data_IF_459996275305
#
_entry.id   IF_459996275305
#
_cell.length_a   1.000
_cell.length_b   1.000
_cell.length_c   1.000
_cell.angle_alpha   90.00
_cell.angle_beta   90.00
_cell.angle_gamma   90.00
#
_symmetry.space_group_name_H-M   'P 1'
#
loop_
_entity.id
_entity.type
_entity.pdbx_description
1 polymer ?
#
# COMPACT_ATOMS: atom_id res chain seq x y z
N UNK A 1 11.39 -8.00 44.43
CA UNK A 1 11.71 -9.87 44.40
C UNK A 1 10.22 -10.22 44.54
N UNK A 2 9.41 -10.88 43.73
CA UNK A 2 8.64 -11.52 44.11
C UNK A 2 8.30 -12.32 42.09
N UNK A 3 8.64 -13.34 42.26
CA UNK A 3 8.83 -14.58 40.63
C UNK A 3 7.54 -15.31 41.33
N UNK A 4 6.99 -15.34 39.77
CA UNK A 4 6.20 -15.91 39.48
C UNK A 4 6.39 -16.94 37.85
N UNK A 5 6.52 -18.14 38.30
CA UNK A 5 7.04 -19.35 37.27
C UNK A 5 5.86 -19.69 36.27
N UNK A 6 6.44 -19.95 34.55
CA UNK A 6 5.41 -20.67 33.94
C UNK A 6 5.47 -22.00 34.64
N UNK A 7 4.05 -22.06 33.88
CA UNK A 7 3.83 -23.73 33.89
C UNK A 7 3.57 -24.00 32.59
N UNK A 8 4.69 -24.67 31.89
CA UNK A 8 4.44 -25.28 30.15
C UNK A 8 4.13 -26.61 31.04
N UNK A 9 2.71 -27.08 29.65
CA UNK A 9 2.21 -28.68 29.46
C UNK A 9 2.54 -28.66 28.17
N UNK A 10 3.41 -29.57 28.12
CA UNK A 10 4.02 -30.18 26.57
C UNK A 10 2.68 -31.24 26.44
N UNK A 11 2.45 -31.30 25.63
CA UNK A 11 1.58 -32.37 24.23
C UNK A 11 2.30 -33.47 23.72
N UNK A 12 3.19 -34.38 23.84
CA UNK A 12 4.06 -35.40 22.78
C UNK A 12 2.36 -36.27 22.28
N UNK A 13 2.64 -36.25 20.16
CA UNK A 13 1.84 -36.96 20.04
C UNK A 13 2.81 -37.94 19.42
N UNK A 14 2.21 -39.34 19.25
CA UNK A 14 2.92 -40.88 19.53
C UNK A 14 2.48 -41.65 17.92
N UNK A 15 2.85 -41.85 17.12
CA UNK A 15 2.57 -42.77 15.75
C UNK A 15 1.89 -43.86 16.49
N UNK A 16 0.82 -44.32 15.74
CA UNK A 16 0.81 -45.74 15.13
C UNK A 16 -0.86 -46.28 14.54
N UNK A 17 -0.96 -46.48 13.77
CA UNK A 17 -1.64 -47.56 13.55
C UNK A 17 -1.59 -47.44 11.42
N UNK A 18 -1.53 -48.71 11.05
CA UNK A 18 -1.82 -48.86 9.33
C UNK A 18 -2.93 -49.53 9.42
N UNK A 19 -3.29 -49.60 8.26
CA UNK A 19 -4.81 -50.06 7.86
C UNK A 19 -4.30 -51.13 6.05
N UNK A 20 -3.94 -51.88 6.09
CA UNK A 20 -3.91 -52.85 5.18
C UNK A 20 -5.51 -53.10 4.45
N UNK A 21 -5.22 -53.10 2.90
CA UNK A 21 -6.70 -52.79 2.41
C UNK A 21 -6.26 -54.01 1.24
N UNK A 22 -6.97 -55.55 1.08
CA UNK A 22 -6.76 -56.26 0.41
C UNK A 22 -7.49 -56.09 -0.72
N UNK A 23 -6.98 -56.90 -1.72
CA UNK A 23 -7.56 -56.37 -2.88
C UNK A 23 -8.21 -57.91 -3.46
N UNK A 24 -9.36 -57.89 -4.37
CA UNK A 24 -9.97 -59.30 -4.90
C UNK A 24 -10.46 -58.72 -5.73
N UNK A 25 -10.71 -59.55 -7.12
CA UNK A 25 -10.78 -58.86 -8.41
C UNK A 25 -12.38 -59.27 -8.96
N UNK A 26 -13.19 -58.52 -9.56
CA UNK A 26 -14.91 -58.83 -9.97
C UNK A 26 -14.65 -59.18 -11.34
N UNK A 27 -14.60 -60.04 -12.13
CA UNK A 27 -14.83 -60.44 -13.36
C UNK A 27 -16.90 -61.26 -13.47
N UNK A 28 -17.00 -60.98 -14.83
CA UNK A 28 -17.98 -62.09 -15.35
C UNK A 28 -19.67 -60.87 -15.51
N UNK A 29 -19.47 -60.53 -16.83
CA UNK A 29 -20.62 -60.49 -17.80
C UNK A 29 -21.95 -60.98 -17.51
N UNK A 30 -22.80 -59.74 -18.13
CA UNK A 30 -23.88 -59.71 -18.67
C UNK A 30 -23.93 -58.53 -19.78
N UNK A 31 -24.53 -59.34 -20.81
CA UNK A 31 -24.45 -58.67 -22.26
C UNK A 31 -25.90 -58.92 -22.68
N UNK A 32 -26.15 -57.25 -22.55
CA UNK A 32 -27.58 -56.40 -23.60
C UNK A 32 -27.18 -55.79 -24.68
N UNK A 33 -27.80 -55.97 -25.48
CA UNK A 33 -27.67 -54.99 -26.76
C UNK A 33 -28.58 -54.04 -27.31
N UNK A 34 -27.68 -53.00 -27.70
CA UNK A 34 -28.59 -51.53 -27.69
C UNK A 34 -27.51 -51.24 -29.02
N UNK A 35 -28.44 -50.78 -30.23
CA UNK A 35 -28.29 -50.65 -31.74
C UNK A 35 -27.24 -49.57 -32.19
N UNK A 36 -26.29 -50.09 -33.08
CA UNK A 36 -25.01 -48.97 -33.76
C UNK A 36 -25.73 -47.50 -34.72
N UNK A 37 -25.90 -46.79 -33.75
CA UNK A 37 -26.03 -45.58 -34.66
C UNK A 37 -24.72 -44.94 -35.14
N UNK A 38 -24.02 -44.77 -35.92
CA UNK A 38 -22.74 -44.67 -36.29
C UNK A 38 -23.11 -42.72 -36.24
N UNK A 39 -22.44 -42.01 -35.16
CA UNK A 39 -22.13 -40.87 -34.92
C UNK A 39 -21.16 -40.51 -35.95
N UNK A 40 -21.38 -39.51 -37.10
CA UNK A 40 -20.53 -38.92 -37.29
C UNK A 40 -20.07 -37.78 -36.77
N UNK A 41 -18.65 -38.29 -35.99
CA UNK A 41 -17.75 -37.15 -35.89
C UNK A 41 -17.12 -35.78 -36.54
N UNK A 42 -17.91 -34.60 -36.75
CA UNK A 42 -17.03 -33.78 -37.10
C UNK A 42 -15.74 -33.56 -36.15
N UNK A 43 -14.56 -33.84 -36.55
CA UNK A 43 -13.80 -33.01 -36.06
C UNK A 43 -13.65 -31.73 -35.36
N UNK A 44 -14.23 -30.98 -34.25
CA UNK A 44 -14.03 -29.98 -33.79
C UNK A 44 -12.50 -29.66 -33.86
N UNK A 45 -12.58 -28.75 -35.02
CA UNK A 45 -11.01 -27.87 -35.18
C UNK A 45 -10.62 -27.58 -33.77
N UNK A 46 -8.95 -28.48 -33.14
CA UNK A 46 -8.60 -28.17 -32.22
C UNK A 46 -8.07 -26.66 -32.47
N UNK A 47 -8.56 -25.61 -31.56
CA UNK A 47 -8.48 -24.23 -31.62
C UNK A 47 -7.12 -24.68 -30.73
N UNK A 48 -5.88 -24.00 -31.79
CA UNK A 48 -4.39 -24.34 -31.22
C UNK A 48 -4.37 -23.05 -30.47
N UNK A 49 -4.36 -23.21 -28.97
CA UNK A 49 -4.41 -22.31 -28.11
C UNK A 49 -3.12 -21.95 -28.32
N UNK A 50 -2.37 -20.82 -28.55
CA UNK A 50 -0.94 -20.28 -28.27
C UNK A 50 -0.78 -19.65 -27.08
N UNK A 51 0.05 -19.99 -26.05
CA UNK A 51 -0.01 -19.07 -24.83
C UNK A 51 1.23 -17.80 -25.10
N UNK A 52 1.82 -17.91 -26.42
CA UNK A 52 2.44 -16.60 -26.78
C UNK A 52 1.49 -15.61 -27.01
N UNK A 53 0.62 -15.44 -27.99
CA UNK A 53 -0.19 -15.28 -28.50
C UNK A 53 -1.72 -14.79 -28.08
N UNK A 54 -1.45 -15.49 -26.91
CA UNK A 54 -2.71 -15.14 -25.68
C UNK A 54 -1.83 -13.98 -24.16
N UNK A 55 -1.03 -13.24 -24.74
CA UNK A 55 0.43 -12.35 -24.03
C UNK A 55 -0.18 -11.19 -24.77
N UNK A 56 -0.72 -11.29 -25.92
CA UNK A 56 -0.99 -9.82 -26.76
C UNK A 56 -2.26 -9.19 -26.64
N UNK A 57 -2.03 -7.66 -26.53
CA UNK A 57 -0.41 -6.81 -26.56
C UNK A 57 0.48 -6.82 -25.09
N UNK A 58 1.84 -7.30 -25.99
CA UNK A 58 2.67 -7.57 -24.37
C UNK A 58 2.44 -6.15 -23.51
N UNK A 59 2.95 -6.70 -22.24
CA UNK A 59 3.02 -5.70 -21.10
C UNK A 59 3.85 -4.64 -21.53
N UNK A 60 3.42 -3.36 -21.37
CA UNK A 60 4.25 -2.18 -21.79
C UNK A 60 5.41 -2.33 -20.80
N UNK A 61 6.55 -1.60 -21.37
CA UNK A 61 7.76 -1.73 -20.69
C UNK A 61 7.95 -0.42 -19.90
N UNK A 62 8.05 -1.22 -18.61
CA UNK A 62 8.14 -0.04 -17.48
C UNK A 62 9.26 0.90 -18.01
N UNK A 63 8.55 2.46 -17.66
CA UNK A 63 9.74 3.35 -17.99
C UNK A 63 10.77 3.32 -16.96
N UNK A 64 12.06 3.42 -17.59
CA UNK A 64 13.19 3.25 -16.52
C UNK A 64 13.39 5.00 -15.52
N UNK A 65 13.17 4.62 -14.78
CA UNK A 65 13.14 5.64 -13.83
C UNK A 65 14.58 6.74 -14.28
N UNK A 66 14.64 7.70 -14.37
CA UNK A 66 15.67 9.04 -14.40
C UNK A 66 16.62 8.61 -12.99
N UNK A 67 17.71 7.61 -12.84
CA UNK A 67 18.06 7.56 -12.42
C UNK A 67 19.67 7.40 -13.29
N UNK A 68 21.03 7.88 -12.33
CA UNK A 68 22.11 7.45 -13.22
C UNK A 68 22.52 6.22 -12.28
N UNK A 69 23.59 5.85 -13.22
CA UNK A 69 23.93 4.79 -12.73
C UNK A 69 25.01 3.76 -11.81
N UNK A 70 25.31 5.06 -10.89
CA UNK A 70 26.02 4.95 -9.98
C UNK A 70 25.36 5.05 -8.06
N UNK A 71 24.07 5.54 -8.29
CA UNK A 71 23.51 5.41 -6.34
C UNK A 71 22.38 4.46 -6.82
N UNK A 72 22.72 3.34 -7.16
CA UNK A 72 21.34 1.92 -6.70
C UNK A 72 22.37 2.03 -5.39
N UNK A 73 21.49 2.62 -4.03
CA UNK A 73 21.25 2.07 -3.25
C UNK A 73 20.12 1.28 -3.21
N UNK A 74 20.59 -0.54 -3.57
CA UNK A 74 19.70 -1.18 -3.85
C UNK A 74 19.24 -1.62 -2.17
N UNK A 75 19.56 -0.91 -0.91
CA UNK A 75 19.39 -0.98 0.26
C UNK A 75 19.54 0.33 1.08
N UNK A 76 17.87 0.85 1.61
CA UNK A 76 18.05 1.95 2.74
C UNK A 76 16.80 1.37 3.33
N UNK A 77 17.37 2.56 4.63
CA UNK A 77 16.16 2.30 5.81
C UNK A 77 14.85 3.08 5.54
N UNK A 78 13.76 2.69 5.78
CA UNK A 78 12.29 3.58 5.75
C UNK A 78 11.80 3.91 7.38
N UNK A 79 11.98 5.06 7.83
CA UNK A 79 11.25 5.18 8.87
C UNK A 79 9.31 5.45 8.96
N UNK A 80 8.54 4.77 9.74
CA UNK A 80 7.14 5.05 9.62
C UNK A 80 6.94 5.51 11.27
N UNK A 81 6.24 6.73 11.23
CA UNK A 81 6.04 7.50 12.20
C UNK A 81 4.71 7.46 12.75
N UNK A 82 4.54 6.20 13.80
CA UNK A 82 3.11 6.67 13.86
C UNK A 82 2.52 7.33 15.08
N UNK A 83 2.33 8.55 14.81
CA UNK A 83 1.78 9.77 15.79
C UNK A 83 0.87 9.53 16.40
N UNK A 84 0.38 9.85 17.69
CA UNK A 84 -0.78 10.39 18.64
C UNK A 84 -0.50 11.75 17.98
N UNK A 85 -2.02 12.47 17.86
CA UNK A 85 -2.20 13.40 17.13
C UNK A 85 -3.76 14.03 17.69
N UNK A 86 -3.56 15.04 18.11
CA UNK A 86 -4.49 16.02 18.83
C UNK A 86 -5.23 17.52 18.37
N UNK A 87 -5.84 18.06 19.18
CA UNK A 87 -6.68 18.76 18.15
C UNK A 87 -5.59 20.54 18.16
N UNK A 88 -4.40 20.36 18.65
CA UNK A 88 -3.35 21.51 18.84
C UNK A 88 -2.64 21.34 17.23
N UNK A 89 -2.84 21.89 16.56
CA UNK A 89 -1.92 21.50 14.88
C UNK A 89 -0.49 22.31 15.26
N UNK A 90 -0.08 23.07 16.19
CA UNK A 90 1.41 23.56 16.18
C UNK A 90 2.19 22.65 17.22
N UNK A 91 1.70 21.61 18.12
CA UNK A 91 1.89 20.52 18.78
C UNK A 91 2.22 19.97 18.02
N UNK A 92 1.39 19.41 17.15
CA UNK A 92 1.09 17.95 15.96
C UNK A 92 2.25 18.59 15.00
N UNK A 93 3.02 19.58 15.01
CA UNK A 93 3.75 20.29 14.03
C UNK A 93 4.87 20.03 14.58
N UNK A 94 5.43 20.22 15.77
CA UNK A 94 6.66 19.73 16.70
C UNK A 94 6.72 18.75 16.64
N UNK A 95 5.80 17.49 17.45
CA UNK A 95 5.77 16.66 17.60
C UNK A 95 6.04 15.85 16.28
N UNK A 96 5.67 15.73 14.80
CA UNK A 96 6.12 15.26 13.63
C UNK A 96 7.54 15.52 13.50
N UNK A 97 7.66 17.04 13.61
CA UNK A 97 9.55 17.33 13.47
C UNK A 97 9.92 16.37 14.04
N UNK A 98 10.16 16.01 15.87
CA UNK A 98 10.72 15.31 16.51
C UNK A 98 10.73 13.94 15.99
N UNK A 99 9.85 13.37 15.12
CA UNK A 99 9.39 11.92 14.86
C UNK A 99 10.17 11.78 13.76
N UNK A 100 10.83 12.67 12.76
CA UNK A 100 11.45 12.76 11.68
C UNK A 100 12.90 12.83 12.34
N UNK A 101 13.08 13.99 12.91
CA UNK A 101 14.49 14.31 13.14
C UNK A 101 15.20 12.46 14.21
N UNK A 102 14.47 11.77 14.84
CA UNK A 102 14.70 10.92 15.45
C UNK A 102 14.63 9.45 14.16
N UNK A 103 13.90 9.15 13.24
CA UNK A 103 13.64 8.73 12.34
C UNK A 103 15.58 8.76 11.31
N UNK A 104 15.51 9.86 11.00
CA UNK A 104 16.71 10.45 10.56
C UNK A 104 17.69 9.95 11.29
N UNK A 105 18.43 10.06 12.18
CA UNK A 105 18.95 10.06 13.55
C UNK A 105 19.06 8.18 13.64
N UNK A 106 18.02 7.65 13.32
CA UNK A 106 18.23 5.95 13.33
C UNK A 106 18.98 5.37 11.60
N UNK A 107 19.31 6.44 10.99
CA UNK A 107 19.62 6.48 9.61
C UNK A 107 18.31 5.92 8.77
N UNK A 108 17.63 6.68 9.05
CA UNK A 108 16.09 6.29 7.49
C UNK A 108 16.81 7.16 6.27
N UNK A 109 16.14 6.71 5.56
CA UNK A 109 16.32 7.54 4.52
C UNK A 109 15.00 8.36 3.76
N UNK A 110 14.13 7.49 3.77
CA UNK A 110 12.80 8.04 3.82
C UNK A 110 11.86 7.78 5.21
N UNK A 111 10.96 8.83 5.06
CA UNK A 111 10.33 8.98 6.22
C UNK A 111 8.53 9.25 5.64
N UNK A 112 7.70 8.37 5.99
CA UNK A 112 6.30 8.24 6.17
C UNK A 112 5.72 8.73 7.18
N UNK A 113 5.29 9.82 7.27
CA UNK A 113 3.77 10.11 7.89
C UNK A 113 2.35 9.51 8.11
N UNK A 114 1.96 10.04 9.00
CA UNK A 114 0.35 9.07 8.26
C UNK A 114 -0.81 10.28 7.89
N UNK A 115 -1.85 9.56 7.99
CA UNK A 115 -3.02 10.59 7.60
C UNK A 115 -3.17 11.20 8.34
N UNK A 116 -3.90 12.95 7.68
CA UNK A 116 -3.79 13.74 8.45
C UNK A 116 -3.37 14.00 9.58
N UNK A 117 -2.23 14.10 9.53
CA UNK A 117 -1.34 13.72 11.29
C UNK A 117 -1.71 15.12 11.75
N UNK A 118 -2.01 16.26 11.13
CA UNK A 118 -1.66 17.76 11.40
C UNK A 118 -2.89 17.98 12.38
N UNK A 119 -4.27 17.46 12.11
CA UNK A 119 -5.41 17.80 12.83
C UNK A 119 -5.83 16.37 13.15
N UNK A 120 -7.69 16.61 13.82
CA UNK A 120 -8.09 15.49 14.25
C UNK A 120 -9.11 15.04 13.21
N UNK A 121 -9.03 14.22 12.76
CA UNK A 121 -9.95 13.07 11.34
C UNK A 121 -11.61 13.32 11.50
N UNK A 122 -11.83 14.64 11.06
CA UNK A 122 -13.23 15.10 10.86
C UNK A 122 -13.84 16.14 10.10
N UNK A 123 -14.98 15.48 9.41
CA UNK A 123 -15.82 16.60 8.27
C UNK A 123 -16.00 18.09 8.93
N UNK A 124 -15.72 18.29 10.22
CA UNK A 124 -15.76 19.75 10.76
C UNK A 124 -14.41 20.04 11.26
N UNK A 125 -13.67 19.41 11.44
CA UNK A 125 -12.44 19.76 11.35
C UNK A 125 -11.45 20.41 10.01
N UNK A 126 -11.82 19.09 9.25
CA UNK A 126 -11.11 19.40 7.85
C UNK A 126 -10.82 21.34 7.06
N UNK A 127 -11.90 21.75 7.35
CA UNK A 127 -12.17 23.12 7.08
C UNK A 127 -11.73 24.29 7.68
N UNK A 128 -11.27 23.99 9.44
CA UNK A 128 -10.06 24.90 9.99
C UNK A 128 -9.15 24.41 10.04
N UNK A 129 -8.36 23.23 10.16
CA UNK A 129 -7.28 23.11 9.78
C UNK A 129 -6.75 23.43 8.46
N UNK A 130 -7.41 23.23 7.56
CA UNK A 130 -7.10 23.41 5.90
C UNK A 130 -5.88 24.35 5.72
N UNK A 131 -4.41 24.03 5.25
CA UNK A 131 -3.49 25.00 4.40
C UNK A 131 -3.18 24.79 3.51
N UNK A 132 -3.04 26.31 2.66
CA UNK A 132 -3.09 26.59 1.23
C UNK A 132 -1.75 26.27 1.37
N UNK A 133 -1.17 24.80 0.45
CA UNK A 133 -0.23 24.46 0.04
C UNK A 133 0.83 25.31 -1.15
N UNK A 134 -0.20 25.82 -1.64
CA UNK A 134 0.35 26.14 -3.29
C UNK A 134 1.03 27.84 -2.72
N UNK A 135 0.33 28.95 -1.70
CA UNK A 135 0.50 29.69 -1.26
C UNK A 135 1.80 29.76 -0.14
N UNK A 136 2.11 28.63 0.23
CA UNK A 136 2.91 28.43 0.96
C UNK A 136 4.01 28.76 2.48
N UNK A 137 4.82 28.85 2.68
CA UNK A 137 5.17 29.36 3.94
C UNK A 137 4.01 29.67 5.10
N UNK A 138 3.80 30.99 5.96
CA UNK A 138 2.86 30.68 7.01
C UNK A 138 1.29 29.81 6.48
N UNK A 139 1.02 30.25 5.72
CA UNK A 139 -0.41 29.73 4.55
C UNK A 139 -0.31 27.90 4.56
N UNK A 140 0.84 26.83 5.09
CA UNK A 140 1.17 26.04 5.12
C UNK A 140 1.88 25.54 5.87
N UNK A 141 2.50 26.07 6.82
CA UNK A 141 3.11 25.49 8.60
C UNK A 141 3.62 24.05 8.10
N UNK A 142 2.72 23.61 8.10
CA UNK A 142 2.63 22.04 8.12
C UNK A 142 3.83 21.54 6.88
N UNK A 143 3.65 21.92 5.64
CA UNK A 143 4.29 21.64 4.63
C UNK A 143 5.70 22.48 4.55
N UNK A 144 6.21 23.65 4.97
CA UNK A 144 6.96 24.35 5.57
C UNK A 144 8.07 23.58 6.40
N UNK A 145 7.46 23.30 7.54
CA UNK A 145 8.32 22.74 8.37
C UNK A 145 8.88 20.81 7.44
N UNK A 146 8.02 20.50 6.80
CA UNK A 146 8.32 18.94 6.48
C UNK A 146 9.17 19.22 4.93
N UNK A 147 9.57 20.49 4.01
CA UNK A 147 10.32 20.98 3.49
C UNK A 147 12.07 21.15 4.29
N UNK A 148 11.73 22.01 5.74
CA UNK A 148 13.01 22.48 5.95
C UNK A 148 13.42 21.46 6.86
N UNK A 149 12.50 20.34 7.56
CA UNK A 149 13.56 19.32 7.67
C UNK A 149 13.86 18.01 6.76
N UNK A 150 13.25 17.96 5.54
CA UNK A 150 14.01 17.11 4.34
C UNK A 150 15.54 17.52 3.89
N UNK A 151 15.24 18.72 3.62
CA UNK A 151 16.45 19.80 3.33
C UNK A 151 17.74 19.65 4.68
N UNK A 152 17.65 19.47 5.56
CA UNK A 152 18.39 19.21 7.30
C UNK A 152 19.09 18.47 7.72
N UNK A 153 18.01 17.33 7.00
CA UNK A 153 17.85 15.94 7.58
C UNK A 153 19.29 14.96 6.16
N UNK A 154 18.43 15.46 4.78
CA UNK A 154 18.77 15.37 3.68
C UNK A 154 18.48 13.94 3.37
N UNK A 155 16.93 14.29 3.94
CA UNK A 155 16.27 12.44 3.48
C UNK A 155 14.60 12.85 2.62
N UNK A 156 14.27 12.06 2.12
CA UNK A 156 13.10 12.00 1.44
C UNK A 156 11.97 12.08 2.74
N UNK A 157 10.69 12.76 2.31
CA UNK A 157 9.87 12.62 3.34
C UNK A 157 8.53 12.49 2.50
N UNK A 158 7.95 10.97 2.52
CA UNK A 158 6.27 11.36 2.31
C UNK A 158 5.73 11.67 3.60
N UNK A 159 5.39 13.00 3.19
CA UNK A 159 4.45 14.13 4.34
C UNK A 159 3.45 13.56 4.94
N UNK A 160 2.79 12.36 4.95
CA UNK A 160 1.29 12.05 4.97
C UNK A 160 0.61 12.82 4.80
N UNK A 161 -0.31 12.90 5.50
CA UNK A 161 -1.70 13.60 4.75
C UNK A 161 -2.13 15.31 5.21
N UNK A 162 -2.40 16.16 4.93
CA UNK A 162 -2.92 17.02 5.63
C UNK A 162 -4.39 17.57 4.92
N UNK A 163 -5.54 18.36 5.99
CA UNK A 163 -6.50 18.98 4.72
C UNK A 163 -5.79 20.17 4.34
N UNK A 164 -5.68 20.00 3.10
CA UNK A 164 -5.66 21.52 1.74
C UNK A 164 -6.63 22.20 1.51
N UNK A 165 -6.63 23.61 1.36
CA UNK A 165 -6.96 24.34 0.47
C UNK A 165 -6.83 24.98 -0.51
N UNK A 166 -7.08 25.13 -1.34
CA UNK A 166 -7.11 25.12 -2.77
C UNK A 166 -8.56 25.46 -3.58
N UNK A 167 -8.56 27.39 -3.13
CA UNK A 167 -9.48 27.93 -3.56
C UNK A 167 -10.79 27.68 -2.87
N UNK A 168 -12.00 27.35 -3.18
CA UNK A 168 -13.21 26.82 -2.06
C UNK A 168 -13.48 25.44 -1.90
N UNK A 169 -12.17 24.13 -2.81
CA UNK A 169 -12.17 23.37 -2.49
C UNK A 169 -11.46 22.93 -0.98
N UNK A 170 -11.83 21.74 -0.72
CA UNK A 170 -10.60 21.17 0.10
C UNK A 170 -10.21 19.71 -0.09
N UNK A 171 -9.01 19.30 -0.02
CA UNK A 171 -8.65 18.20 0.05
C UNK A 171 -7.95 17.40 0.90
N UNK A 172 -7.79 16.03 1.24
CA UNK A 172 -6.79 15.16 2.18
C UNK A 172 -5.57 15.05 0.81
N UNK A 173 -4.27 15.77 1.10
CA UNK A 173 -3.31 15.67 0.67
C UNK A 173 -2.14 15.40 1.20
N UNK A 174 -1.09 14.38 0.65
CA UNK A 174 -0.08 14.06 0.88
C UNK A 174 1.45 15.20 -0.37
N UNK A 175 2.02 15.40 0.36
CA UNK A 175 3.19 16.16 0.25
C UNK A 175 4.69 15.24 0.03
N UNK A 176 5.35 15.32 -1.20
CA UNK A 176 6.39 14.32 -1.09
C UNK A 176 7.55 15.36 -1.76
N UNK A 177 8.74 15.98 -0.14
CA UNK A 177 9.99 16.50 -0.39
C UNK A 177 11.24 15.54 -0.38
N UNK A 178 11.87 16.11 -1.49
CA UNK A 178 13.09 15.55 -1.47
C UNK A 178 13.70 15.64 -0.68
N UNK A 179 15.66 15.16 -0.79
CA UNK A 179 16.24 15.57 0.38
C UNK A 179 16.89 17.04 0.45
N UNK A 180 16.43 17.76 -0.79
CA UNK A 180 17.03 19.23 -1.15
C UNK A 180 15.60 20.26 -1.20
N UNK A 181 14.82 19.45 -0.25
CA UNK A 181 13.67 20.41 0.58
C UNK A 181 12.75 20.66 -0.58
N UNK A 182 12.64 20.30 -1.70
CA UNK A 182 11.74 20.38 -2.64
C UNK A 182 10.58 20.00 -2.24
N UNK A 183 9.75 20.45 -3.10
CA UNK A 183 8.24 19.65 -3.52
C UNK A 183 8.61 18.76 -4.44
N UNK A 184 8.71 17.51 -4.42
CA UNK A 184 8.72 16.75 -5.55
C UNK A 184 7.03 16.29 -6.13
N UNK A 185 6.31 15.96 -5.64
CA UNK A 185 4.76 16.07 -5.74
C UNK A 185 3.83 15.99 -4.78
N UNK A 186 2.71 16.35 -4.79
CA UNK A 186 1.51 16.95 -4.35
C UNK A 186 0.43 15.72 -4.76
N UNK A 187 -0.37 14.66 -4.20
CA UNK A 187 -1.39 13.74 -4.20
C UNK A 187 -2.22 14.06 -3.48
N UNK A 188 -3.40 14.40 -4.13
CA UNK A 188 -4.98 14.78 -3.56
C UNK A 188 -5.61 13.25 -3.66
N UNK A 189 -6.07 12.65 -2.27
CA UNK A 189 -6.59 11.66 -2.37
C UNK A 189 -7.82 11.42 -3.18
N UNK A 190 -7.84 9.92 -4.08
CA UNK A 190 -8.65 9.48 -5.37
C UNK A 190 -9.97 9.56 -4.74
N UNK A 191 -9.90 8.13 -3.94
CA UNK A 191 -11.14 7.78 -3.72
C UNK A 191 -11.43 8.23 -1.87
N UNK A 192 -12.29 8.92 -2.21
CA UNK A 192 -13.35 9.49 -0.86
C UNK A 192 -13.60 8.64 0.29
N UNK A 193 -13.31 8.21 1.33
CA UNK A 193 -14.26 7.44 2.57
C UNK A 193 -15.13 7.57 2.60
N UNK A 194 -16.12 7.38 1.61
CA UNK A 194 -17.42 7.20 1.73
C UNK A 194 -18.35 6.08 1.74
N UNK A 195 -18.11 5.39 3.50
CA UNK A 195 -18.96 4.35 3.84
C UNK A 195 -19.94 4.68 4.68
N UNK A 196 -21.19 3.52 5.00
CA UNK A 196 -22.02 3.53 5.96
C UNK A 196 -22.02 1.70 6.33
N UNK A 197 -21.72 1.75 7.30
CA UNK A 197 -21.67 0.03 8.35
C UNK A 197 -22.57 0.19 9.37
N UNK A 198 -24.25 -0.16 9.04
CA UNK A 198 -24.97 0.16 9.96
C UNK A 198 -24.42 -0.35 11.58
N UNK A 199 -24.66 0.74 12.31
CA UNK A 199 -24.31 0.35 13.95
C UNK A 199 -22.87 0.08 14.24
N UNK A 200 -22.06 0.80 13.15
CA UNK A 200 -20.44 0.42 13.49
C UNK A 200 -19.79 1.74 13.16
N UNK A 201 -19.86 2.19 11.84
CA UNK A 201 -19.81 2.89 11.71
C UNK A 201 -19.64 4.04 10.22
N UNK A 202 -20.28 4.79 9.85
CA UNK A 202 -20.79 6.11 8.78
C UNK A 202 -20.10 7.41 8.90
N UNK A 203 -19.01 7.29 7.92
CA UNK A 203 -18.03 8.68 7.35
C UNK A 203 -18.50 8.71 5.87
N UNK A 204 -18.75 9.97 5.85
CA UNK A 204 -18.63 10.26 4.06
C UNK A 204 -17.98 11.68 3.88
N UNK A 205 -16.24 10.87 3.77
CA UNK A 205 -15.33 12.38 3.63
C UNK A 205 -15.91 13.14 2.16
N UNK A 206 -16.49 12.82 1.50
CA UNK A 206 -17.08 13.60 0.08
C UNK A 206 -18.36 14.94 0.82
N UNK A 207 -18.79 14.80 2.06
CA UNK A 207 -19.62 16.06 2.36
C UNK A 207 -18.63 17.25 2.95
N UNK A 208 -17.32 17.23 2.73
CA UNK A 208 -16.34 18.08 2.26
C UNK A 208 -15.06 18.26 2.10
N UNK A 209 -14.46 17.70 1.61
CA UNK A 209 -13.24 16.88 0.92
C UNK A 209 -13.90 16.62 -0.40
N UNK A 210 -12.90 16.99 -1.64
CA UNK A 210 -13.10 16.86 -2.70
C UNK A 210 -12.18 15.79 -3.48
N UNK A 211 -12.23 14.89 -4.17
CA UNK A 211 -11.63 14.11 -4.90
C UNK A 211 -10.45 14.55 -5.70
N UNK A 212 -8.87 13.95 -5.31
CA UNK A 212 -8.24 14.25 -6.41
C UNK A 212 -8.40 13.26 -8.11
N UNK A 213 -7.72 13.91 -8.98
CA UNK A 213 -8.38 13.76 -10.26
C UNK A 213 -7.07 13.11 -10.98
N UNK A 214 -5.72 12.65 -10.39
CA UNK A 214 -4.57 12.05 -10.76
C UNK A 214 -3.64 11.09 -10.12
N UNK A 215 -3.34 9.95 -10.12
CA UNK A 215 -2.54 9.21 -9.68
C UNK A 215 -0.80 10.05 -9.79
N UNK A 216 -0.12 9.51 -8.39
CA UNK A 216 0.16 10.21 -7.76
C UNK A 216 1.68 8.86 -8.09
N UNK A 217 2.80 9.72 -9.21
CA UNK A 217 4.32 9.00 -9.13
C UNK A 217 5.12 10.21 -8.86
N UNK A 218 6.00 9.54 -8.10
CA UNK A 218 7.46 10.24 -8.04
C UNK A 218 8.53 9.83 -8.35
N UNK A 219 9.58 10.26 -8.68
CA UNK A 219 11.24 9.66 -8.56
C UNK A 219 11.28 10.57 -7.73
N UNK A 220 12.11 9.74 -6.69
CA UNK A 220 13.00 10.58 -5.53
C UNK A 220 14.50 9.95 -5.27
N UNK A 221 15.34 10.08 -4.59
CA UNK A 221 16.33 9.64 -4.62
C UNK A 221 16.60 8.04 -3.83
N UNK A 222 15.95 8.10 -3.43
CA UNK A 222 15.35 6.34 -3.08
C UNK A 222 14.64 5.75 -3.82
N UNK A 223 14.36 6.03 -5.63
CA UNK A 223 13.66 5.44 -6.21
C UNK A 223 12.12 5.99 -6.89
N UNK A 224 12.15 5.29 -7.49
CA UNK A 224 10.17 5.71 -7.77
C UNK A 224 9.47 4.96 -7.51
N UNK A 225 8.40 6.41 -6.42
CA UNK A 225 7.40 6.12 -5.24
C UNK A 225 5.81 5.93 -6.45
N UNK A 226 4.62 5.05 -5.96
CA UNK A 226 3.39 5.80 -5.97
C UNK A 226 2.86 6.18 -4.51
N UNK A 227 1.96 7.29 -4.65
CA UNK A 227 1.38 7.53 -3.50
C UNK A 227 -0.18 7.25 -3.46
N UNK A 228 -0.34 6.91 -2.55
CA UNK A 228 -2.23 6.64 -2.48
C UNK A 228 -2.17 7.06 -0.97
N UNK A 229 -3.66 7.27 -0.65
CA UNK A 229 -4.08 8.25 0.64
C UNK A 229 -5.40 7.01 1.13
N UNK A 230 -4.79 5.89 2.19
CA UNK A 230 -6.06 5.36 2.93
C UNK A 230 -6.99 4.56 1.90
N UNK A 231 -7.96 4.68 1.85
CA UNK A 231 -8.72 4.35 1.13
C UNK A 231 -8.29 3.66 -0.13
N UNK A 232 -7.43 5.07 -1.05
CA UNK A 232 -7.12 4.53 -1.99
C UNK A 232 -6.30 3.03 -2.59
N UNK A 233 -5.91 2.24 -0.88
CA UNK A 233 -5.22 1.14 -0.75
C UNK A 233 -6.29 0.18 -0.97
N UNK A 234 -7.90 0.12 -1.05
CA UNK A 234 -8.82 -0.92 -1.74
C UNK A 234 -9.07 -0.75 -2.87
N UNK A 235 -8.45 -0.15 -4.05
CA UNK A 235 -8.56 -0.14 -5.56
C UNK A 235 -6.85 -0.23 -6.00
N UNK A 236 -7.46 -1.88 -6.52
CA UNK A 236 -6.18 -2.40 -6.98
C UNK A 236 -5.52 -1.95 -8.22
N UNK A 237 -6.34 -1.34 -8.98
CA UNK A 237 -6.45 -1.02 -10.69
C UNK A 237 -5.36 0.38 -10.28
N UNK A 238 -5.03 1.26 -8.64
CA UNK A 238 -4.31 1.99 -8.97
C UNK A 238 -2.68 1.76 -8.83
N UNK A 239 -2.76 1.02 -7.65
CA UNK A 239 -1.12 0.10 -7.56
C UNK A 239 -0.83 -0.14 -8.74
N UNK A 240 -1.98 -1.49 -9.60
CA UNK A 240 -1.42 -1.62 -10.84
C UNK A 240 -0.58 -0.53 -11.87
N UNK A 241 -1.51 0.53 -11.70
CA UNK A 241 -0.92 1.93 -12.56
C UNK A 241 0.37 2.18 -12.13
N UNK A 242 0.65 2.43 -11.00
CA UNK A 242 2.15 2.53 -10.43
C UNK A 242 2.89 1.53 -10.40
N UNK A 243 2.73 -0.05 -10.65
CA UNK A 243 3.45 -1.12 -10.91
C UNK A 243 4.05 -0.68 -12.36
N UNK A 244 3.00 -0.87 -13.14
CA UNK A 244 2.72 -0.72 -15.10
C UNK A 244 3.88 0.61 -15.35
N UNK A 245 3.81 1.35 -14.47
CA UNK A 245 4.34 3.10 -14.46
C UNK A 245 6.11 2.67 -13.74
N UNK A 246 6.19 1.49 -13.17
CA UNK A 246 7.64 1.51 -12.51
C UNK A 246 7.96 2.07 -11.06
N UNK A 247 6.86 1.78 -10.56
CA UNK A 247 7.47 2.22 -8.92
C UNK A 247 7.74 1.11 -8.37
N UNK A 248 8.70 0.90 -7.35
CA UNK A 248 9.23 -0.04 -6.22
C UNK A 248 8.94 -0.07 -5.69
N UNK A 249 8.11 0.67 -5.18
CA UNK A 249 7.42 1.73 -3.40
C UNK A 249 6.34 1.60 -3.78
N UNK A 250 5.17 1.06 -2.85
CA UNK A 250 3.85 2.15 -3.20
C UNK A 250 3.65 2.98 -1.44
N UNK A 251 3.72 4.00 -0.85
CA UNK A 251 3.30 4.70 0.17
C UNK A 251 1.74 5.02 0.52
N UNK A 252 1.31 4.36 1.67
CA UNK A 252 0.17 4.93 1.88
C UNK A 252 -0.02 5.34 3.38
N UNK A 253 -0.01 6.33 3.88
CA UNK A 253 -0.64 6.98 4.97
C UNK A 253 -2.01 7.03 4.90
N UNK A 254 -2.49 6.48 5.93
CA UNK A 254 -4.17 5.77 6.30
C UNK A 254 -4.33 5.84 7.51
N UNK A 255 -5.96 6.17 7.93
CA UNK A 255 -6.09 5.75 8.68
C UNK A 255 -7.54 4.65 9.27
N UNK A 256 -7.09 3.61 9.04
CA UNK A 256 -8.62 2.66 9.10
C UNK A 256 -8.75 2.35 10.49
N UNK A 257 -10.51 2.37 10.32
CA UNK A 257 -10.96 2.52 12.11
C UNK A 257 -10.85 1.03 12.44
N UNK A 258 -11.42 0.71 13.78
CA UNK A 258 -11.68 -0.12 14.64
C UNK A 258 -12.51 -1.13 13.93
N UNK A 259 -13.41 -1.00 13.25
CA UNK A 259 -14.44 -1.78 12.24
C UNK A 259 -13.43 -2.78 11.35
N UNK A 260 -12.83 -1.62 10.18
CA UNK A 260 -11.94 -2.23 9.45
C UNK A 260 -10.43 -2.93 9.14
N UNK A 261 -10.17 -1.86 10.30
CA UNK A 261 -8.64 -2.18 10.53
C UNK A 261 -8.63 -3.93 10.65
N UNK A 262 -9.14 -3.89 11.88
CA UNK A 262 -8.74 -5.44 11.94
C UNK A 262 -8.95 -7.01 10.82
N UNK A 263 -9.00 -6.44 9.78
CA UNK A 263 -9.50 -7.51 9.10
C UNK A 263 -8.84 -6.86 7.53
N UNK A 264 -9.01 -5.55 7.31
CA UNK A 264 -8.52 -5.50 6.05
C UNK A 264 -7.11 -4.68 5.86
N UNK A 265 -6.20 -3.99 6.91
CA UNK A 265 -5.56 -3.15 7.03
C UNK A 265 -4.30 -3.94 6.48
N UNK A 266 -4.06 -5.01 7.25
CA UNK A 266 -3.10 -6.30 6.79
C UNK A 266 -3.16 -7.13 5.42
N UNK A 267 -4.71 -7.44 5.52
CA UNK A 267 -5.03 -8.14 3.72
C UNK A 267 -4.91 -7.37 2.34
N UNK A 268 -4.90 -6.22 2.67
CA UNK A 268 -4.89 -5.65 1.47
C UNK A 268 -3.79 -4.67 1.30
N UNK A 269 -2.62 -4.31 1.95
CA UNK A 269 -1.17 -3.90 2.04
C UNK A 269 -0.22 -5.28 1.32
N UNK A 270 -0.91 -6.67 1.95
CA UNK A 270 0.18 -7.81 1.67
C UNK A 270 -0.09 -8.03 -0.27
N UNK A 271 -2.03 -7.88 -0.60
CA UNK A 271 -2.23 -7.76 -1.06
C UNK A 271 -1.46 -7.31 -2.85
N UNK A 272 -1.64 -5.95 -2.19
CA UNK A 272 -1.12 -4.78 -3.19
C UNK A 272 0.09 -5.21 -3.59
N UNK A 273 1.31 -5.70 -2.25
CA UNK A 273 2.37 -5.81 -2.31
C UNK A 273 2.84 -7.09 -3.42
N UNK A 274 2.06 -8.13 -2.97
CA UNK A 274 2.56 -9.26 -3.83
C UNK A 274 1.95 -9.61 -5.07
N UNK A 275 0.56 -9.22 -5.25
CA UNK A 275 0.01 -9.02 -6.41
C UNK A 275 0.73 -7.83 -7.59
N UNK A 276 1.74 -7.17 -7.21
CA UNK A 276 2.10 -5.98 -8.14
C UNK A 276 3.82 -6.05 -7.75
N UNK A 277 3.97 -7.39 -6.81
CA UNK A 277 5.46 -7.48 -6.61
C UNK A 277 6.63 -6.43 -6.68
N UNK A 278 5.80 -5.53 -5.31
CA UNK A 278 6.33 -4.12 -5.07
C UNK A 278 6.54 -3.91 -3.61
N UNK A 279 7.34 -3.23 -3.20
CA UNK A 279 7.27 -2.99 -1.47
C UNK A 279 5.90 -2.00 -1.30
N UNK A 280 5.13 -2.15 -0.46
CA UNK A 280 4.17 -1.42 0.25
C UNK A 280 4.37 -1.02 2.05
N UNK A 281 4.07 0.52 2.04
CA UNK A 281 4.41 1.03 3.55
C UNK A 281 3.49 1.97 3.71
N UNK A 282 2.45 1.51 4.49
CA UNK A 282 1.08 1.87 5.51
C UNK A 282 2.08 2.57 6.65
N UNK A 283 1.54 4.18 6.84
CA UNK A 283 1.92 4.63 8.37
C UNK A 283 -0.03 5.07 8.69
N UNK A 284 0.10 4.86 10.25
CA UNK A 284 -1.32 4.87 10.49
C UNK A 284 -1.08 6.42 11.81
N UNK A 285 -1.83 7.02 12.14
CA UNK A 285 -2.01 7.65 13.62
C UNK A 285 -1.76 6.47 14.33
N UNK A 286 -1.39 6.60 15.93
CA UNK A 286 -1.64 5.95 17.25
C UNK A 286 -3.10 6.30 17.14
N UNK A 287 -3.35 5.30 18.04
CA UNK A 287 -4.92 4.87 18.15
C UNK A 287 -5.25 5.60 19.42
N UNK A 288 -6.23 6.49 19.34
CA UNK A 288 -7.26 7.36 20.61
C UNK A 288 -8.06 7.12 20.41
N UNK A 289 -8.49 6.36 21.62
CA UNK A 289 -9.86 6.08 21.68
C UNK A 289 -10.94 7.18 22.57
N UNK A 290 -10.49 8.40 22.78
CA UNK A 290 -10.72 9.69 22.91
C UNK A 290 -11.44 9.91 21.82
N UNK A 291 -10.40 9.91 20.69
CA UNK A 291 -11.44 10.68 19.54
C UNK A 291 -12.41 10.22 18.62
N UNK A 292 -12.75 11.13 18.05
CA UNK A 292 -14.14 11.03 17.16
C UNK A 292 -14.10 9.81 16.30
N UNK A 293 -12.59 9.40 15.39
CA UNK A 293 -11.95 8.57 14.82
C UNK A 293 -11.13 7.61 15.42
N UNK A 294 -11.77 6.57 15.55
CA UNK A 294 -10.44 5.50 16.80
C UNK A 294 -9.79 5.24 15.60
N UNK A 295 -8.93 5.51 15.32
CA UNK A 295 -7.61 4.97 14.43
C UNK A 295 -7.07 3.61 14.92
N UNK A 296 -6.85 2.16 13.98
CA UNK A 296 -6.72 1.02 13.92
C UNK A 296 -5.19 1.15 14.13
N UNK A 297 -4.33 1.70 13.68
CA UNK A 297 -2.96 2.16 14.18
C UNK A 297 -1.66 0.45 13.00
N UNK A 298 -0.92 0.02 14.25
CA UNK A 298 -0.37 -1.00 13.14
C UNK A 298 0.37 -0.52 11.65
N UNK A 299 1.01 0.91 12.01
CA UNK A 299 1.63 1.10 10.69
C UNK A 299 3.02 0.06 10.30
N UNK A 300 2.91 -0.16 9.13
CA UNK A 300 3.49 -1.51 8.25
C UNK A 300 4.78 -1.59 7.13
N UNK A 301 5.92 -2.05 7.26
CA UNK A 301 6.09 -2.59 6.20
C UNK A 301 5.78 -3.55 5.60
N UNK A 302 5.63 -3.79 4.28
CA UNK A 302 5.51 -4.97 3.44
C UNK A 302 6.58 -5.05 2.15
N UNK A 303 7.13 -6.36 2.21
CA UNK A 303 8.03 -6.77 1.36
C UNK A 303 7.39 -7.61 0.24
N UNK A 304 7.87 -7.80 -0.96
CA UNK A 304 6.99 -8.26 -2.75
C UNK A 304 7.22 -9.48 -2.61
N UNK A 305 7.16 -10.64 -1.98
CA UNK A 305 6.15 -11.71 -1.45
C UNK A 305 5.17 -11.64 -0.68
N UNK A 306 4.93 -10.29 -0.50
CA UNK A 306 3.56 -10.09 0.34
C UNK A 306 3.80 -10.31 2.02
N UNK A 307 4.97 -10.08 2.39
CA UNK A 307 5.84 -10.88 3.88
C UNK A 307 5.08 -9.60 4.60
N UNK A 308 5.20 -9.39 5.92
CA UNK A 308 5.20 -8.36 6.80
C UNK A 308 6.67 -8.41 7.13
N UNK A 309 7.45 -7.27 6.96
CA UNK A 309 8.47 -7.14 7.34
C UNK A 309 8.99 -6.27 8.74
N UNK A 310 8.01 -5.47 9.17
CA UNK A 310 8.15 -4.53 10.38
C UNK A 310 6.52 -4.10 10.43
N UNK A 311 5.78 -4.30 11.73
CA UNK A 311 4.15 -3.58 12.00
C UNK A 311 5.00 -2.87 13.41
N UNK A 312 4.26 -1.63 13.52
CA UNK A 312 3.74 -1.38 15.14
C UNK A 312 2.36 -2.02 15.79
N UNK A 313 2.56 -1.90 16.50
CA UNK A 313 1.18 -1.88 17.63
C UNK A 313 -0.06 -1.00 17.49
N UNK A 314 -0.66 -0.33 18.12
CA UNK A 314 -1.49 0.62 18.23
C UNK A 314 -0.95 2.23 19.01
N UNK A 315 -0.23 1.89 19.76
CA UNK A 315 0.52 3.14 20.36
C UNK A 315 1.55 3.51 19.64
N UNK A 316 1.74 5.23 19.46
CA UNK A 316 2.75 6.23 19.06
C UNK A 316 4.08 5.21 19.04
N UNK A 317 4.73 5.11 17.68
CA UNK A 317 5.86 4.21 18.08
C UNK A 317 6.57 4.67 16.08
N UNK A 318 8.04 4.90 16.47
CA UNK A 318 8.70 4.97 15.31
C UNK A 318 9.12 3.62 14.82
N UNK A 319 8.92 2.94 13.57
CA UNK A 319 9.44 1.89 13.33
C UNK A 319 10.54 2.00 12.30
N UNK A 320 11.90 1.60 12.20
CA UNK A 320 12.55 1.77 11.16
C UNK A 320 12.96 0.22 10.27
N UNK A 321 13.10 0.53 9.34
CA UNK A 321 12.99 -0.92 8.38
C UNK A 321 13.94 -1.05 7.04
N UNK A 322 14.28 -1.88 6.71
CA UNK A 322 15.04 -1.54 5.41
C UNK A 322 14.47 -2.06 4.26
N UNK A 323 14.76 -1.83 3.33
CA UNK A 323 14.29 -1.64 1.98
C UNK A 323 15.59 -2.44 1.18
N UNK A 324 15.00 -3.34 0.56
CA UNK A 324 16.12 -4.28 -0.82
C UNK A 324 15.42 -3.85 -2.30
N UNK A 325 15.60 -2.94 -2.85
CA UNK A 325 14.80 -3.41 -4.28
C UNK A 325 15.69 -4.57 -5.12
N UNK A 326 16.78 -4.79 -4.76
CA UNK A 326 17.45 -6.09 -5.23
C UNK A 326 16.34 -7.68 -5.42
N UNK A 327 15.78 -7.46 -3.91
CA UNK A 327 14.56 -8.81 -3.92
C UNK A 327 13.20 -8.25 -4.65
N UNK A 328 12.86 -6.84 -5.14
CA UNK A 328 12.22 -7.11 -6.19
C UNK A 328 12.50 -7.67 -7.53
N UNK A 329 13.56 -7.37 -7.64
CA UNK A 329 13.91 -8.06 -9.36
C UNK A 329 14.53 -9.39 -8.98
N UNK A 330 14.77 -10.22 -8.04
CA UNK A 330 14.63 -11.49 -7.59
C UNK A 330 12.72 -11.58 -7.81
N UNK A 331 12.20 -11.34 -7.49
CA UNK A 331 10.50 -11.63 -7.02
C UNK A 331 10.19 -11.47 -8.35
N UNK A 332 10.53 -10.77 -9.53
CA UNK A 332 10.02 -10.53 -11.01
C UNK A 332 10.90 -11.71 -11.89
N UNK A 333 12.03 -11.85 -11.39
CA UNK A 333 12.69 -13.17 -12.13
C UNK A 333 11.64 -14.20 -12.01
N UNK A 334 12.21 -14.86 -10.56
CA UNK A 334 11.44 -16.28 -10.21
C UNK A 334 10.07 -16.18 -10.19
N UNK A 335 8.87 -15.50 -10.46
CA UNK A 335 7.63 -15.44 -10.79
C UNK A 335 7.14 -14.05 -11.72
N UNK A 336 7.58 -14.06 -13.10
CA UNK A 336 7.16 -13.29 -13.89
C UNK A 336 6.23 -13.18 -14.05
N UNK A 337 5.00 -12.49 -13.21
CA UNK A 337 3.49 -12.51 -13.54
C UNK A 337 3.36 -11.46 -14.87
N UNK A 338 3.77 -10.25 -15.44
CA UNK A 338 4.00 -9.02 -16.09
C UNK A 338 4.27 -10.30 -17.02
N UNK A 339 4.90 -11.40 -17.27
CA UNK A 339 4.98 -12.19 -19.15
C UNK A 339 3.82 -12.89 -19.34
N UNK A 340 3.46 -13.18 -18.13
CA UNK A 340 2.01 -14.12 -17.95
C UNK A 340 0.57 -13.40 -17.67
N UNK A 341 0.13 -12.82 -17.95
CA UNK A 341 -1.02 -11.67 -18.19
C UNK A 341 -1.33 -12.17 -19.71
N UNK A 342 -3.07 -11.63 -19.23
CA UNK A 342 -3.51 -12.12 -20.48
C UNK A 342 -4.21 -11.09 -21.32
N UNK A 343 -3.09 -10.49 -22.02
CA UNK A 343 -3.35 -9.25 -22.96
C UNK A 343 -4.94 -9.09 -24.01
N UNK A 344 -5.13 -10.56 -24.41
CA UNK A 344 -5.86 -10.49 -25.17
C UNK A 344 -7.30 -10.49 -24.74
N UNK A 345 -7.16 -11.55 -23.62
CA UNK A 345 -8.69 -10.96 -22.31
C UNK A 345 -9.30 -9.93 -22.01
N UNK A 346 -7.77 -9.28 -21.21
CA UNK A 346 -8.41 -8.30 -20.31
C UNK A 346 -7.26 -7.25 -20.24
N UNK A 347 -7.11 -5.93 -20.36
CA UNK A 347 -5.87 -4.92 -20.10
C UNK A 347 -6.10 -3.83 -18.80
N UNK A 348 -5.11 -3.73 -18.13
CA UNK A 348 -5.04 -2.09 -17.49
C UNK A 348 -4.92 -1.42 -18.59
N UNK A 349 -6.30 -0.50 -18.13
CA UNK A 349 -6.73 0.94 -18.92
C UNK A 349 -5.93 2.05 -18.03
N UNK A 350 -4.66 2.51 -18.49
CA UNK A 350 -3.92 3.81 -17.58
C UNK A 350 -4.83 5.28 -18.82
N UNK A 351 -5.73 5.89 -18.74
CA UNK A 351 -6.56 6.57 -19.30
C UNK A 351 -5.63 7.83 -19.37
N UNK A 352 -4.76 8.48 -18.35
CA UNK A 352 -3.77 9.63 -18.80
C UNK A 352 -2.42 8.90 -19.78
N UNK A 353 -1.92 7.99 -19.60
CA UNK A 353 -0.62 7.58 -20.53
C UNK A 353 -1.10 7.26 -21.30
N UNK A 354 -2.46 6.94 -22.21
CA UNK A 354 -3.58 6.75 -23.64
C UNK A 354 -3.17 8.48 -24.23
N UNK A 355 -3.74 9.12 -23.27
CA UNK A 355 -3.99 10.41 -23.99
C UNK A 355 -2.24 11.47 -23.76
N UNK A 356 -1.62 11.05 -23.20
CA UNK A 356 -0.28 11.43 -23.38
C UNK A 356 0.46 11.58 -24.41
N UNK A 357 0.10 11.19 -25.88
CA UNK A 357 0.76 11.42 -27.07
C UNK A 357 1.77 12.84 -27.03
#
# INVERSE_FOLDING_TARGET
MLTISKNLTFITLSRSSLLNLNHTPFNSTTKLPFPTKAFSFTPMASSSYNPEQARAPPALPLPVPPLSKASFLFTFKIGLCQLSVTNDKERNIVHARKAIEEAAEKGAKLVLLPEIWNSPYSNDCFPVYAEDIDAGGDASPSTAMLSEAARVLKITIVGGSIPERSGDKLYNACCVFGADGKLKAKHRKIHLFDIDIPGKITFIESKTLTAGQTPTIVDTDVGRIGIGICYDLRFQELAMIYAARGAHLLCYPGAFNMTTGPLHWELLQRARAADNQLYVATCSPARDTESGYVAWGHSTLVGPFGEVLATTEHEETIIIAEIDYSTVELRRTNLPLQKQRRGDLYQLVDVQRLNSK
#
